data_IF_256430322330
#
_entry.id   IF_256430322330
#
_cell.length_a   1.000
_cell.length_b   1.000
_cell.length_c   1.000
_cell.angle_alpha   90.00
_cell.angle_beta   90.00
_cell.angle_gamma   90.00
#
_symmetry.space_group_name_H-M   'P 1'
#
loop_
_entity.id
_entity.type
_entity.pdbx_description
1 polymer ?
#
# COMPACT_ATOMS: atom_id res chain seq x y z
N UNK A 1 7.16 -16.81 0.09
CA UNK A 1 7.78 -16.60 1.87
C UNK A 1 6.68 -17.09 2.77
N UNK A 2 7.29 -18.38 3.17
CA UNK A 2 6.62 -18.82 3.76
C UNK A 2 5.82 -18.51 5.08
N UNK A 3 6.63 -17.64 5.59
CA UNK A 3 6.68 -16.93 6.98
C UNK A 3 5.30 -16.56 6.98
N UNK A 4 4.57 -15.79 6.25
CA UNK A 4 3.20 -15.06 6.28
C UNK A 4 2.22 -16.21 6.70
N UNK A 5 2.16 -17.30 5.84
CA UNK A 5 0.83 -17.40 6.33
C UNK A 5 0.41 -18.46 7.01
N UNK A 6 2.25 -18.78 7.72
CA UNK A 6 1.95 -19.23 9.44
C UNK A 6 1.99 -18.66 10.04
N UNK A 7 2.58 -17.09 9.82
CA UNK A 7 1.99 -15.93 10.96
C UNK A 7 0.39 -15.81 11.30
N UNK A 8 -0.30 -15.97 10.04
CA UNK A 8 -1.73 -15.74 9.50
C UNK A 8 -2.96 -16.61 10.18
N UNK A 9 -2.11 -17.85 10.22
CA UNK A 9 -2.83 -19.06 11.14
C UNK A 9 -2.57 -18.83 12.42
N UNK A 10 -1.75 -18.63 13.07
CA UNK A 10 -1.38 -17.80 14.35
C UNK A 10 -2.29 -16.96 14.80
N UNK A 11 -2.31 -15.76 14.11
CA UNK A 11 -3.02 -14.12 14.39
C UNK A 11 -4.46 -14.95 13.88
N UNK A 12 -4.88 -15.69 13.02
CA UNK A 12 -6.17 -16.26 13.41
C UNK A 12 -7.12 -16.63 14.68
N UNK A 13 -6.20 -17.51 14.78
CA UNK A 13 -6.43 -18.96 15.97
C UNK A 13 -6.06 -18.00 17.52
N UNK A 14 -4.94 -17.57 17.50
CA UNK A 14 -4.87 -17.28 18.72
C UNK A 14 -4.26 -15.38 18.80
N UNK A 15 -5.61 -14.84 19.38
CA UNK A 15 -5.67 -13.11 19.80
C UNK A 15 -5.15 -13.26 20.98
N UNK A 16 -4.10 -13.58 21.60
CA UNK A 16 -3.56 -13.51 22.81
C UNK A 16 -2.43 -12.20 23.03
N UNK A 17 -2.08 -11.33 21.53
CA UNK A 17 -0.82 -10.46 21.85
C UNK A 17 -1.24 -8.99 22.22
N UNK A 18 -0.90 -8.77 23.57
CA UNK A 18 -1.20 -7.38 24.20
C UNK A 18 -0.21 -6.47 23.79
N UNK A 19 0.57 -6.88 24.02
CA UNK A 19 2.43 -6.52 23.92
C UNK A 19 2.84 -6.12 22.49
N UNK A 20 3.20 -4.84 21.93
CA UNK A 20 3.21 -4.81 20.69
C UNK A 20 4.92 -4.78 20.69
N UNK A 21 5.88 -5.45 21.84
CA UNK A 21 7.27 -5.39 21.77
C UNK A 21 7.29 -6.73 20.40
N UNK A 22 7.01 -7.83 20.63
CA UNK A 22 6.84 -9.13 19.85
C UNK A 22 7.09 -8.74 18.29
N UNK A 23 6.23 -7.26 17.76
CA UNK A 23 6.24 -7.25 16.27
C UNK A 23 7.20 -6.34 16.24
N UNK A 24 7.69 -5.51 16.75
CA UNK A 24 9.05 -4.38 16.61
C UNK A 24 10.28 -5.23 16.89
N UNK A 25 10.45 -7.02 17.27
CA UNK A 25 11.29 -7.56 17.08
C UNK A 25 11.32 -8.39 15.84
N UNK A 26 10.14 -8.92 15.32
CA UNK A 26 9.88 -9.43 14.14
C UNK A 26 10.03 -8.71 12.95
N UNK A 27 9.98 -7.14 13.50
CA UNK A 27 10.09 -6.56 12.20
C UNK A 27 11.35 -6.16 12.01
N UNK A 28 12.32 -6.31 12.81
CA UNK A 28 13.36 -5.95 13.31
C UNK A 28 14.27 -6.98 11.89
N UNK A 29 13.82 -8.28 12.45
CA UNK A 29 14.45 -9.72 12.09
C UNK A 29 14.18 -9.78 10.82
N UNK A 30 12.71 -9.26 9.86
CA UNK A 30 12.43 -9.61 8.61
C UNK A 30 13.37 -8.67 7.83
N UNK A 31 13.62 -7.01 8.72
CA UNK A 31 14.17 -6.02 7.95
C UNK A 31 15.79 -6.24 8.02
N UNK A 32 16.28 -6.99 9.28
CA UNK A 32 17.82 -7.51 8.91
C UNK A 32 17.55 -8.59 7.62
N UNK A 33 16.84 -8.96 7.76
CA UNK A 33 16.88 -10.56 6.31
C UNK A 33 16.91 -9.63 5.04
N UNK A 34 16.26 -8.90 4.88
CA UNK A 34 15.61 -8.67 3.68
C UNK A 34 16.80 -7.41 3.10
N UNK A 35 17.62 -6.64 4.05
CA UNK A 35 18.73 -5.89 4.19
C UNK A 35 20.19 -6.84 4.05
N UNK A 36 20.07 -8.36 4.33
CA UNK A 36 20.87 -9.22 4.58
C UNK A 36 21.81 -8.31 5.23
N UNK A 37 21.80 -7.70 6.80
CA UNK A 37 22.48 -7.43 7.78
C UNK A 37 22.59 -5.72 7.53
N UNK A 38 22.50 -5.53 6.19
CA UNK A 38 23.14 -3.80 5.84
C UNK A 38 21.73 -2.75 6.55
N UNK A 39 22.13 -1.49 6.43
CA UNK A 39 21.44 -0.41 7.04
C UNK A 39 20.08 -0.40 5.85
N UNK A 40 19.04 -0.24 6.41
CA UNK A 40 18.01 0.06 5.45
C UNK A 40 18.36 1.39 4.48
N UNK A 41 17.56 1.03 3.19
CA UNK A 41 17.68 2.16 2.12
C UNK A 41 16.67 3.30 1.89
N UNK A 42 15.26 2.52 2.36
CA UNK A 42 13.72 2.95 2.49
C UNK A 42 13.28 2.63 3.61
N UNK A 43 12.45 3.83 3.62
CA UNK A 43 11.53 4.03 5.17
C UNK A 43 11.05 2.61 5.28
N UNK A 44 10.65 1.75 6.20
CA UNK A 44 9.83 0.27 6.40
C UNK A 44 8.38 0.79 5.72
N UNK A 45 8.17 1.96 5.88
CA UNK A 45 6.44 2.12 5.93
C UNK A 45 6.13 2.74 4.41
N UNK A 46 6.98 2.72 3.79
CA UNK A 46 7.36 3.04 2.14
C UNK A 46 7.67 1.72 1.82
N UNK A 47 7.97 0.62 2.45
CA UNK A 47 8.30 -0.87 1.73
C UNK A 47 7.07 -1.87 2.39
N UNK A 48 6.22 -1.30 2.90
CA UNK A 48 4.98 -2.11 3.26
C UNK A 48 3.63 -1.44 3.01
N UNK A 49 3.87 -0.08 2.08
CA UNK A 49 2.77 0.59 1.14
C UNK A 49 2.52 -0.28 -0.01
N UNK A 50 0.96 0.12 -0.46
CA UNK A 50 0.72 -0.96 -1.56
C UNK A 50 1.47 -0.61 -3.26
N UNK A 51 1.27 -1.57 -4.03
CA UNK A 51 2.56 -1.64 -5.39
C UNK A 51 1.93 -0.01 -6.24
N UNK A 52 0.67 -0.07 -6.31
CA UNK A 52 0.03 0.80 -7.03
C UNK A 52 0.17 2.56 -6.33
N UNK A 53 0.55 2.62 -5.02
CA UNK A 53 1.24 4.08 -4.61
C UNK A 53 2.40 3.85 -4.41
N UNK A 54 3.27 2.96 -4.95
CA UNK A 54 4.34 2.89 -5.23
C UNK A 54 5.06 2.12 -3.65
N UNK A 55 4.77 1.59 -2.97
CA UNK A 55 5.18 1.03 -1.87
C UNK A 55 5.78 -0.68 -2.53
N UNK A 56 6.36 -1.79 -1.59
CA UNK A 56 7.08 -2.92 -2.80
C UNK A 56 6.13 -3.89 -2.07
N UNK A 57 4.75 -3.97 -1.15
CA UNK A 57 4.05 -4.43 -0.73
C UNK A 57 4.68 -5.34 -0.28
N UNK A 58 5.64 -5.12 0.80
CA UNK A 58 5.92 -5.65 2.58
C UNK A 58 4.96 -6.30 3.19
N UNK A 59 4.47 -7.42 3.75
CA UNK A 59 3.57 -7.75 5.19
C UNK A 59 3.94 -6.87 6.10
N UNK A 60 2.98 -6.02 6.54
CA UNK A 60 3.10 -5.89 8.13
C UNK A 60 1.83 -6.78 8.72
N UNK A 61 3.07 -7.55 9.54
CA UNK A 61 2.87 -8.27 10.28
C UNK A 61 2.06 -7.77 11.97
N UNK A 62 2.09 -6.41 11.78
CA UNK A 62 1.22 -5.81 13.07
C UNK A 62 -0.70 -5.56 12.55
N UNK A 63 -0.30 -4.92 11.42
CA UNK A 63 -1.42 -4.87 10.69
C UNK A 63 -2.64 -6.10 10.26
N UNK A 64 -1.89 -6.89 10.33
CA UNK A 64 -2.52 -8.25 9.81
C UNK A 64 -3.05 -8.88 10.95
N UNK A 65 -2.38 -8.60 12.43
CA UNK A 65 -2.67 -9.27 13.53
C UNK A 65 -4.12 -8.55 14.03
N UNK A 66 -4.08 -7.19 13.86
CA UNK A 66 -5.18 -5.86 14.00
C UNK A 66 -6.22 -6.63 13.21
N UNK A 67 -5.80 -6.86 11.87
CA UNK A 67 -7.03 -6.91 10.85
C UNK A 67 -7.61 -8.50 11.17
N UNK A 68 -6.76 -9.14 11.64
CA UNK A 68 -7.43 -10.31 12.43
C UNK A 68 -8.05 -10.62 13.42
N UNK A 69 -7.47 -9.57 14.45
CA UNK A 69 -8.64 -8.68 15.69
C UNK A 69 -10.41 -8.55 14.83
N UNK A 70 -10.54 -7.42 14.04
CA UNK A 70 -11.40 -7.22 13.81
C UNK A 70 -12.37 -8.15 13.35
N UNK A 71 -11.94 -9.30 12.55
CA UNK A 71 -12.72 -10.58 12.03
C UNK A 71 -13.15 -11.10 13.35
N UNK A 72 -12.49 -11.02 14.43
CA UNK A 72 -13.17 -11.94 15.72
C UNK A 72 -13.89 -10.59 16.34
N UNK A 73 -13.83 -9.63 16.10
CA UNK A 73 -14.75 -8.57 16.73
C UNK A 73 -16.27 -8.41 15.92
N UNK A 74 -16.25 -8.98 14.18
CA UNK A 74 -17.10 -9.07 13.65
C UNK A 74 -17.93 -9.60 14.98
N UNK A 75 -18.06 -10.65 15.09
CA UNK A 75 -19.02 -12.02 15.80
C UNK A 75 -19.42 -11.09 17.01
N UNK A 76 -19.03 -9.92 17.67
CA UNK A 76 -19.47 -9.26 18.52
C UNK A 76 -20.18 -8.32 18.16
N UNK A 77 -19.74 -7.82 17.47
CA UNK A 77 -20.90 -7.08 16.71
C UNK A 77 -22.14 -7.05 15.99
N UNK A 78 -21.91 -8.62 15.40
CA UNK A 78 -23.34 -8.85 14.75
C UNK A 78 -24.05 -9.49 15.92
N UNK A 79 -23.88 -10.29 16.94
CA UNK A 79 -24.53 -11.17 17.73
C UNK A 79 -24.70 -12.40 17.48
N UNK A 80 -24.38 -12.92 15.99
CA UNK A 80 -25.29 -13.91 14.98
C UNK A 80 -24.99 -15.24 16.14
N UNK A 81 -23.29 -15.14 16.50
CA UNK A 81 -22.98 -16.92 17.20
C UNK A 81 -23.19 -17.02 18.71
N UNK A 82 -24.50 -17.92 18.88
CA UNK A 82 -25.11 -17.44 20.71
C UNK A 82 -23.63 -18.35 21.10
N UNK A 83 -23.16 -19.30 20.49
CA UNK A 83 -22.30 -20.29 21.01
C UNK A 83 -21.06 -19.71 21.39
N UNK A 84 -20.17 -18.86 20.61
CA UNK A 84 -19.03 -17.84 21.01
C UNK A 84 -19.16 -17.29 21.49
N UNK A 85 -20.51 -16.20 21.24
CA UNK A 85 -20.53 -15.00 22.39
C UNK A 85 -20.82 -15.67 23.94
N UNK A 86 -21.18 -17.29 23.56
CA UNK A 86 -21.32 -17.42 25.26
C UNK A 86 -20.18 -17.90 25.96
N UNK A 87 -19.56 -18.74 25.39
CA UNK A 87 -17.85 -19.53 25.25
C UNK A 87 -16.78 -17.97 26.34
N UNK A 88 -16.81 -16.84 25.10
CA UNK A 88 -16.51 -15.36 25.46
C UNK A 88 -16.27 -14.77 26.74
N UNK A 89 -17.86 -14.85 27.19
CA UNK A 89 -18.53 -13.81 27.38
C UNK A 89 -19.04 -14.62 29.17
N UNK A 90 -18.54 -15.47 29.35
CA UNK A 90 -18.81 -16.11 30.65
C UNK A 90 -18.69 -15.68 32.02
N UNK A 91 -18.42 -14.58 32.31
CA UNK A 91 -17.90 -13.92 32.88
C UNK A 91 -18.37 -12.18 32.72
N UNK A 92 -19.09 -12.08 31.79
CA UNK A 92 -19.27 -10.77 31.50
C UNK A 92 -20.88 -10.53 32.00
N UNK A 93 -20.92 -9.16 32.75
CA UNK A 93 -22.00 -8.80 33.35
C UNK A 93 -23.13 -8.26 32.55
N UNK A 94 -22.77 -7.67 31.37
CA UNK A 94 -23.46 -6.73 30.26
C UNK A 94 -23.44 -7.33 28.77
N UNK A 95 -23.79 -7.02 28.24
CA UNK A 95 -24.08 -7.38 26.43
C UNK A 95 -22.75 -6.50 26.03
N UNK A 96 -22.23 -7.27 24.98
CA UNK A 96 -20.71 -7.11 24.34
C UNK A 96 -20.80 -5.37 24.30
N UNK A 97 -21.92 -4.84 23.42
CA UNK A 97 -22.06 -3.58 22.81
C UNK A 97 -22.11 -2.51 23.52
N UNK A 98 -22.48 -3.01 25.43
CA UNK A 98 -22.27 -2.02 26.44
C UNK A 98 -20.47 -1.94 26.66
N UNK A 99 -19.90 -3.19 26.14
CA UNK A 99 -18.56 -2.92 26.49
C UNK A 99 -17.93 -2.19 25.47
N UNK A 100 -18.16 -2.58 24.48
CA UNK A 100 -17.49 -1.73 22.86
C UNK A 100 -17.91 -0.37 22.64
N UNK A 101 -19.07 0.31 23.06
CA UNK A 101 -19.79 1.39 22.52
C UNK A 101 -19.59 2.31 23.74
N UNK A 102 -20.30 1.77 25.29
CA UNK A 102 -20.56 2.33 26.33
C UNK A 102 -20.08 2.64 27.81
N UNK A 103 -17.97 2.25 26.71
CA UNK A 103 -17.01 2.15 27.87
C UNK A 103 -17.29 1.58 29.57
N UNK A 104 -17.90 0.40 29.19
CA UNK A 104 -18.71 -0.18 30.97
C UNK A 104 -17.14 -1.14 31.08
N UNK A 105 -16.06 -1.14 30.66
CA UNK A 105 -14.35 -1.82 31.12
C UNK A 105 -14.29 -0.86 32.09
N UNK A 106 -14.54 0.60 32.19
CA UNK A 106 -13.79 1.42 33.48
C UNK A 106 -14.72 1.06 34.68
N UNK A 107 -16.11 0.91 34.34
CA UNK A 107 -16.82 0.20 36.02
C UNK A 107 -16.49 -1.16 36.13
N UNK A 108 -16.26 -2.12 35.20
CA UNK A 108 -15.94 -3.81 35.40
C UNK A 108 -15.10 -3.87 34.95
N UNK A 109 -13.93 -4.12 35.49
CA UNK A 109 -12.31 -4.47 35.45
C UNK A 109 -12.49 -5.93 34.66
N UNK A 110 -13.34 -6.70 35.57
CA UNK A 110 -13.58 -8.19 34.63
C UNK A 110 -13.57 -8.31 33.13
N UNK A 111 -13.79 -7.58 32.52
CA UNK A 111 -14.13 -7.75 31.06
C UNK A 111 -12.14 -7.59 30.25
N UNK A 112 -11.44 -6.95 31.29
CA UNK A 112 -9.99 -7.10 30.90
C UNK A 112 -9.16 -8.38 31.21
N UNK A 113 -9.81 -8.95 32.26
CA UNK A 113 -9.15 -9.70 33.06
C UNK A 113 -8.95 -11.15 32.00
N UNK A 114 -9.87 -11.49 30.71
CA UNK A 114 -9.70 -12.37 29.89
C UNK A 114 -8.60 -12.04 28.76
N UNK A 115 -7.72 -12.49 28.57
CA UNK A 115 -6.70 -12.26 27.69
C UNK A 115 -6.93 -11.54 26.57
N UNK A 116 -7.86 -13.00 25.64
CA UNK A 116 -8.12 -12.46 24.62
C UNK A 116 -8.77 -11.36 24.91
N UNK A 117 -10.18 -10.98 25.27
CA UNK A 117 -10.76 -9.88 25.38
C UNK A 117 -10.48 -8.47 25.36
N UNK A 118 -9.21 -8.32 26.80
CA UNK A 118 -8.38 -7.82 26.71
C UNK A 118 -7.93 -6.93 25.12
N UNK A 119 -7.40 -8.24 24.54
CA UNK A 119 -6.28 -7.48 22.95
C UNK A 119 -7.12 -7.38 22.08
N UNK A 120 -8.66 -7.80 22.04
CA UNK A 120 -9.14 -7.47 20.99
C UNK A 120 -9.95 -5.88 21.04
N UNK A 121 -10.09 -5.61 22.59
CA UNK A 121 -10.47 -4.76 22.88
C UNK A 121 -9.75 -3.47 22.83
N UNK A 122 -8.50 -4.00 23.39
CA UNK A 122 -7.28 -2.68 22.74
C UNK A 122 -6.91 -2.70 21.61
N UNK A 123 -7.36 -3.15 20.43
CA UNK A 123 -7.13 -2.96 19.25
C UNK A 123 -8.70 -2.07 18.78
N UNK A 124 -9.64 -2.41 19.33
CA UNK A 124 -10.52 -1.89 19.00
C UNK A 124 -10.51 -0.39 19.45
N UNK A 125 -10.11 0.31 20.63
CA UNK A 125 -10.25 1.44 21.31
C UNK A 125 -8.97 2.18 20.63
N UNK A 126 -8.34 1.49 19.62
CA UNK A 126 -7.32 2.09 18.65
C UNK A 126 -7.70 2.43 17.80
N UNK A 127 -8.62 1.98 16.92
CA UNK A 127 -9.30 2.38 15.81
C UNK A 127 -10.78 2.79 15.52
N UNK A 128 -11.30 2.93 17.06
CA UNK A 128 -12.94 3.06 17.59
C UNK A 128 -13.10 4.70 16.37
N UNK A 129 -12.45 5.71 17.19
CA UNK A 129 -12.31 6.63 16.90
C UNK A 129 -12.34 7.06 15.07
N UNK A 130 -11.66 6.36 14.68
CA UNK A 130 -11.35 6.09 13.18
C UNK A 130 -12.10 5.72 12.00
N UNK A 131 -12.80 5.03 12.84
CA UNK A 131 -14.08 3.88 12.46
C UNK A 131 -15.19 4.53 12.36
N UNK A 132 -15.53 5.04 13.72
CA UNK A 132 -17.18 5.20 13.93
C UNK A 132 -16.97 6.67 14.72
N UNK A 133 -17.19 7.65 13.90
CA UNK A 133 -16.86 9.28 14.86
C UNK A 133 -18.29 9.77 15.42
N UNK A 134 -19.03 8.66 15.40
CA UNK A 134 -20.77 8.98 15.70
C UNK A 134 -21.56 7.69 15.89
N UNK A 135 -22.49 8.00 16.61
CA UNK A 135 -23.32 6.48 17.12
C UNK A 135 -23.62 5.47 15.69
N UNK A 136 -22.88 4.30 15.84
CA UNK A 136 -22.84 3.28 14.49
C UNK A 136 -24.51 2.81 14.51
N UNK A 137 -24.57 2.74 13.43
CA UNK A 137 -26.04 1.78 12.84
C UNK A 137 -25.90 0.31 13.63
N UNK A 138 -25.12 -0.43 13.37
CA UNK A 138 -25.00 -1.46 14.03
C UNK A 138 -25.31 -1.91 15.19
N UNK A 139 -24.86 -0.74 16.34
CA UNK A 139 -25.45 -0.48 17.86
C UNK A 139 -26.72 -0.92 18.19
N UNK A 140 -26.94 -1.93 19.28
CA UNK A 140 -28.04 -2.63 20.08
C UNK A 140 -28.35 -1.99 20.97
N UNK A 141 -29.05 -0.79 21.72
CA UNK A 141 -28.72 -0.64 22.63
C UNK A 141 -29.44 -1.55 23.93
N UNK A 142 -30.34 -1.85 23.69
CA UNK A 142 -31.13 -3.13 24.16
C UNK A 142 -30.21 -3.98 24.80
N UNK A 143 -29.23 -4.68 23.70
CA UNK A 143 -28.36 -5.43 24.48
C UNK A 143 -27.19 -4.79 25.57
N UNK A 144 -26.97 -3.61 25.13
CA UNK A 144 -26.07 -2.66 25.88
C UNK A 144 -26.85 -2.50 27.11
N UNK A 145 -27.76 -2.76 27.58
CA UNK A 145 -28.27 -2.37 28.68
C UNK A 145 -28.47 -3.50 29.70
N UNK A 146 -29.05 -4.80 28.87
CA UNK A 146 -29.11 -6.13 29.51
C UNK A 146 -28.07 -6.87 29.89
N UNK A 147 -28.53 -7.14 31.15
CA UNK A 147 -27.38 -8.16 31.87
C UNK A 147 -27.06 -9.77 31.21
N UNK A 148 -26.15 -10.18 31.28
CA UNK A 148 -25.98 -11.17 30.43
C UNK A 148 -26.66 -12.81 30.74
N UNK A 149 -27.43 -13.24 30.38
CA UNK A 149 -27.75 -14.76 30.58
C UNK A 149 -27.04 -15.50 29.60
N UNK A 150 -26.76 -17.05 30.15
CA UNK A 150 -26.35 -17.83 29.21
C UNK A 150 -27.53 -18.51 28.51
N UNK A 151 -27.52 -18.80 27.00
CA UNK A 151 -28.25 -19.07 26.13
C UNK A 151 -29.21 -17.94 25.97
N UNK A 152 -28.73 -16.50 26.15
CA UNK A 152 -29.58 -15.26 25.23
C UNK A 152 -29.95 -15.41 24.29
N UNK A 153 -30.78 -15.93 23.48
CA UNK A 153 -31.63 -16.03 22.09
C UNK A 153 -32.23 -14.51 22.40
N UNK A 154 -31.57 -13.69 21.48
CA UNK A 154 -32.41 -12.38 21.26
C UNK A 154 -31.73 -12.32 19.85
N UNK A 155 -32.29 -11.87 19.01
CA UNK A 155 -31.91 -11.18 17.47
C UNK A 155 -32.26 -9.52 18.38
N UNK A 156 -31.36 -9.18 19.28
CA UNK A 156 -31.83 -7.40 19.12
C UNK A 156 -31.88 -6.55 18.66
N UNK A 157 -32.34 -5.78 18.24
CA UNK A 157 -32.93 -5.01 17.05
C UNK A 157 -31.47 -3.67 17.32
N UNK A 158 -31.14 -3.72 15.67
CA UNK A 158 -29.92 -2.71 16.03
C UNK A 158 -30.70 -1.31 15.33
N UNK A 159 -30.43 -0.10 15.76
CA UNK A 159 -30.30 1.15 15.61
C UNK A 159 -30.68 0.86 13.88
N UNK A 160 -29.94 0.94 13.24
CA UNK A 160 -30.75 0.50 11.68
C UNK A 160 -31.95 0.09 11.37
N UNK A 161 -32.52 -0.75 12.46
CA UNK A 161 -33.74 -1.28 12.13
C UNK A 161 -35.11 -0.53 13.40
N UNK A 162 -34.22 0.18 13.84
CA UNK A 162 -35.51 1.11 15.12
C UNK A 162 -35.61 2.86 14.91
N UNK A 163 -34.51 3.05 13.97
CA UNK A 163 -34.81 4.51 13.51
C UNK A 163 -35.38 4.70 11.92
N UNK A 164 -36.59 6.18 12.41
CA UNK A 164 -37.19 5.94 10.94
C UNK A 164 -36.32 7.61 11.03
N UNK A 165 -36.43 7.97 9.50
CA UNK A 165 -35.90 9.58 8.66
C UNK A 165 -36.66 9.95 8.60
N UNK A 166 -37.07 11.32 9.15
CA UNK A 166 -37.39 12.28 8.82
C UNK A 166 -36.81 13.26 8.50
N UNK A 167 -36.30 13.60 7.25
CA UNK A 167 -34.97 14.47 6.68
C UNK A 167 -34.07 14.34 7.31
N UNK A 168 -33.09 15.63 8.04
CA UNK A 168 -32.21 15.75 8.68
C UNK A 168 -32.10 15.05 10.16
N UNK A 169 -33.71 15.29 10.63
CA UNK A 169 -33.88 14.66 11.91
C UNK A 169 -34.03 12.77 12.04
N UNK A 170 -33.44 12.48 12.54
CA UNK A 170 -33.72 10.97 13.28
C UNK A 170 -34.71 11.09 14.42
N UNK A 171 -36.04 10.15 13.88
CA UNK A 171 -36.47 9.51 14.98
C UNK A 171 -36.86 8.05 14.93
N UNK A 172 -37.36 8.14 16.43
CA UNK A 172 -37.47 6.51 16.96
C UNK A 172 -38.45 6.26 16.27
N UNK A 173 -38.86 4.80 16.21
CA UNK A 173 -40.16 4.31 15.62
C UNK A 173 -41.40 4.21 16.94
N UNK A 174 -42.26 4.49 15.93
CA UNK A 174 -43.26 4.32 17.32
C UNK A 174 -43.29 2.85 17.95
N UNK A 175 -43.86 2.86 19.19
CA UNK A 175 -44.14 1.58 19.90
C UNK A 175 -44.92 0.45 18.90
N UNK A 176 -45.80 1.24 18.47
CA UNK A 176 -46.88 0.27 17.62
C UNK A 176 -46.04 -0.93 16.75
N UNK A 177 -45.38 -0.47 16.15
CA UNK A 177 -43.99 -0.59 15.08
C UNK A 177 -43.03 -1.71 16.07
N UNK A 178 -42.48 -0.78 17.00
CA UNK A 178 -41.03 -1.74 17.41
C UNK A 178 -42.06 -3.15 18.23
N UNK A 179 -43.36 -3.19 18.43
CA UNK A 179 -44.20 -4.10 19.39
C UNK A 179 -43.66 -5.73 19.24
N UNK A 180 -43.34 -6.18 18.29
CA UNK A 180 -42.91 -7.05 17.06
C UNK A 180 -41.15 -7.39 17.57
N UNK A 181 -40.43 -6.34 17.99
CA UNK A 181 -39.11 -6.72 18.12
C UNK A 181 -39.03 -6.44 20.23
N UNK A 182 -39.09 -5.47 20.58
CA UNK A 182 -39.49 -5.58 21.96
C UNK A 182 -40.19 -6.06 22.58
N UNK A 183 -39.94 -6.69 24.02
CA UNK A 183 -40.40 -7.30 25.12
C UNK A 183 -41.28 -6.51 25.60
N UNK A 184 -41.12 -5.63 25.83
CA UNK A 184 -42.47 -4.84 26.60
C UNK A 184 -42.03 -3.16 26.94
N UNK A 185 -43.04 -2.41 26.91
CA UNK A 185 -42.95 -0.97 27.28
C UNK A 185 -42.02 -0.40 28.37
N UNK A 186 -41.72 -0.99 28.91
CA UNK A 186 -40.05 -0.52 29.81
C UNK A 186 -38.97 -0.58 28.72
N UNK A 187 -38.75 -1.89 27.89
CA UNK A 187 -37.91 -2.01 27.62
C UNK A 187 -37.44 -0.87 26.53
N UNK A 188 -38.64 -0.61 25.77
CA UNK A 188 -38.91 0.92 24.84
C UNK A 188 -38.51 2.08 25.73
N UNK A 189 -39.19 2.31 26.95
CA UNK A 189 -38.27 3.66 27.42
C UNK A 189 -37.23 3.40 27.85
N UNK A 190 -36.44 2.46 28.02
CA UNK A 190 -34.98 2.20 28.06
C UNK A 190 -34.40 2.73 26.45
N UNK A 191 -34.77 2.19 25.37
CA UNK A 191 -34.20 2.30 24.82
C UNK A 191 -34.66 4.14 24.38
N UNK A 192 -35.70 4.92 24.54
CA UNK A 192 -35.77 6.10 24.36
C UNK A 192 -34.85 6.68 24.98
N UNK A 193 -34.27 6.49 26.08
CA UNK A 193 -33.30 7.04 27.14
C UNK A 193 -32.33 6.80 27.00
N UNK A 194 -31.28 5.81 25.84
CA UNK A 194 -30.62 5.22 25.36
C UNK A 194 -30.32 6.42 24.25
N UNK A 195 -31.66 6.31 23.14
CA UNK A 195 -31.55 7.16 22.37
C UNK A 195 -31.28 9.05 22.45
N UNK A 196 -32.11 9.41 23.06
CA UNK A 196 -31.74 10.93 24.19
C UNK A 196 -30.05 11.06 24.23
N UNK A 197 -29.40 10.15 25.07
CA UNK A 197 -28.23 10.29 25.15
C UNK A 197 -27.01 10.02 23.95
N UNK A 198 -27.17 9.18 22.71
CA UNK A 198 -26.83 8.78 21.82
C UNK A 198 -27.02 10.46 20.48
N UNK A 199 -28.48 10.95 20.99
CA UNK A 199 -28.42 12.02 20.18
C UNK A 199 -27.59 13.05 20.18
N UNK A 200 -27.17 12.86 21.56
CA UNK A 200 -26.22 13.94 22.05
C UNK A 200 -24.68 14.03 21.33
N UNK A 201 -24.42 12.76 20.87
CA UNK A 201 -23.03 12.53 20.39
C UNK A 201 -23.49 12.55 18.73
N UNK A 202 -24.55 12.33 17.90
CA UNK A 202 -25.10 12.28 16.88
C UNK A 202 -25.00 10.96 16.41
N UNK A 203 -25.77 10.75 15.66
CA UNK A 203 -25.76 9.43 14.58
C UNK A 203 -24.97 9.47 13.01
N UNK A 204 -24.78 8.56 12.92
CA UNK A 204 -24.50 8.24 11.77
C UNK A 204 -25.17 7.93 10.32
N UNK A 205 -25.38 8.47 9.17
CA UNK A 205 -26.24 8.41 8.72
C UNK A 205 -26.25 7.75 7.54
N UNK A 206 -24.69 7.55 6.76
CA UNK A 206 -24.30 7.02 5.52
C UNK A 206 -23.56 5.98 6.50
N UNK A 207 -23.30 4.44 5.44
CA UNK A 207 -23.22 3.58 6.43
C UNK A 207 -21.53 3.50 6.85
N UNK A 208 -21.29 3.20 7.80
CA UNK A 208 -19.50 3.51 8.32
C UNK A 208 -18.58 2.16 7.23
N UNK A 209 -17.33 2.67 7.39
CA UNK A 209 -16.34 1.70 6.39
C UNK A 209 -16.12 0.76 7.07
N UNK A 210 -17.11 0.27 8.59
CA UNK A 210 -17.07 -0.66 8.88
C UNK A 210 -18.11 -1.86 8.41
N UNK A 211 -18.73 -0.86 8.53
CA UNK A 211 -20.26 -1.32 8.10
C UNK A 211 -20.15 -2.38 6.43
N UNK A 212 -19.50 -1.21 5.83
CA UNK A 212 -19.02 -1.89 4.37
C UNK A 212 -18.47 -2.95 4.51
N UNK A 213 -16.80 -2.85 4.63
CA UNK A 213 -15.88 -3.46 4.69
C UNK A 213 -16.04 -5.29 5.47
N UNK A 214 -16.64 -4.85 6.85
CA UNK A 214 -15.96 -5.87 7.85
C UNK A 214 -17.71 -6.97 8.00
N UNK A 215 -19.06 -5.74 7.98
CA UNK A 215 -20.34 -6.24 8.70
C UNK A 215 -20.89 -7.16 7.49
N UNK A 216 -20.69 -6.81 5.91
CA UNK A 216 -21.27 -7.55 4.94
C UNK A 216 -21.14 -8.44 4.58
N UNK A 217 -22.00 -9.70 4.43
CA UNK A 217 -21.25 -11.11 4.21
C UNK A 217 -20.91 -11.28 2.44
N UNK A 218 -19.37 -10.83 3.12
CA UNK A 218 -18.64 -11.18 1.99
C UNK A 218 -17.30 -11.95 2.21
N UNK A 219 -16.54 -13.09 1.06
CA UNK A 219 -15.56 -13.41 1.21
C UNK A 219 -13.81 -12.73 1.51
N UNK A 220 -13.08 -12.90 2.13
CA UNK A 220 -11.76 -12.04 1.98
C UNK A 220 -11.84 -10.96 2.96
N UNK A 221 -12.82 -11.22 4.20
CA UNK A 221 -12.72 -9.77 5.26
C UNK A 221 -11.74 -9.51 5.51
N UNK A 222 -10.45 -10.19 5.88
CA UNK A 222 -9.00 -9.67 6.54
C UNK A 222 -8.00 -9.10 5.77
N UNK A 223 -8.34 -9.42 4.05
CA UNK A 223 -7.68 -8.65 3.23
C UNK A 223 -8.18 -7.28 2.59
N UNK A 224 -9.54 -7.17 3.06
CA UNK A 224 -10.42 -5.47 3.05
C UNK A 224 -9.56 -4.95 4.12
N UNK A 225 -10.04 -5.47 5.42
CA UNK A 225 -9.47 -4.81 6.41
C UNK A 225 -8.10 -4.09 6.65
N UNK A 226 -7.18 -5.38 6.25
CA UNK A 226 -5.86 -5.57 6.12
C UNK A 226 -5.59 -3.95 4.76
N UNK A 227 -6.59 -3.45 4.28
CA UNK A 227 -6.15 -2.85 2.85
C UNK A 227 -6.35 -1.43 3.07
N UNK A 228 -7.85 -1.62 4.10
CA UNK A 228 -8.02 -0.50 4.87
C UNK A 228 -7.27 0.12 5.80
N UNK A 229 -6.89 -1.19 6.85
CA UNK A 229 -6.08 -0.52 7.87
C UNK A 229 -4.87 0.15 7.44
N UNK A 230 -3.68 -0.39 6.11
CA UNK A 230 -2.86 0.03 5.34
C UNK A 230 -2.67 1.49 4.54
N UNK A 231 -3.68 1.64 4.28
CA UNK A 231 -4.56 3.07 3.82
C UNK A 231 -4.55 4.35 4.60
N UNK A 232 -4.57 4.20 5.66
CA UNK A 232 -4.70 4.63 6.88
C UNK A 232 -3.54 4.82 7.25
N UNK A 233 -2.78 3.56 7.89
CA UNK A 233 -1.19 3.78 8.26
C UNK A 233 -0.23 4.48 7.24
N UNK A 234 -0.96 4.90 5.85
CA UNK A 234 -0.20 5.39 4.77
C UNK A 234 -0.51 6.78 4.42
N UNK A 235 -1.79 7.22 4.77
CA UNK A 235 -1.82 8.33 4.63
C UNK A 235 -0.96 9.55 4.92
N UNK A 236 -0.24 9.75 5.58
CA UNK A 236 0.48 10.16 5.98
C UNK A 236 2.17 10.46 5.31
N UNK A 237 1.77 9.59 4.24
CA UNK A 237 3.31 9.60 3.28
C UNK A 237 2.77 9.57 2.07
N UNK A 238 1.74 10.23 1.65
CA UNK A 238 0.77 10.60 0.58
C UNK A 238 2.42 10.83 -0.64
N UNK A 239 3.02 12.27 -0.30
CA UNK A 239 3.97 12.67 -0.45
C UNK A 239 4.95 11.97 -0.37
N UNK A 240 5.77 11.13 -1.18
CA UNK A 240 6.93 10.69 -0.97
C UNK A 240 8.04 11.58 -0.74
N UNK A 241 9.36 11.21 0.16
CA UNK A 241 10.49 12.29 0.61
C UNK A 241 11.00 12.48 -0.84
N UNK A 242 11.12 10.74 -1.97
CA UNK A 242 11.75 11.18 -3.10
C UNK A 242 11.16 11.55 -3.88
N UNK A 243 9.81 11.91 -4.16
CA UNK A 243 9.10 12.83 -4.81
C UNK A 243 9.49 14.30 -4.56
N UNK A 244 9.36 14.42 -3.50
CA UNK A 244 10.12 16.28 -3.34
C UNK A 244 11.45 16.02 -3.12
N UNK A 245 12.48 15.45 -3.29
CA UNK A 245 13.66 15.60 -3.67
C UNK A 245 14.05 15.18 -5.54
N UNK A 246 13.59 14.64 -6.04
CA UNK A 246 13.36 14.76 -7.50
C UNK A 246 12.79 15.92 -8.14
N UNK A 247 11.58 16.24 -7.86
CA UNK A 247 11.03 18.02 -8.01
C UNK A 247 12.18 18.93 -7.70
N UNK A 248 13.27 19.03 -6.29
CA UNK A 248 13.83 19.99 -6.53
C UNK A 248 15.63 19.72 -7.61
N UNK A 249 15.50 18.66 -7.83
CA UNK A 249 16.77 18.53 -8.53
C UNK A 249 16.30 18.26 -10.37
N UNK A 250 15.07 18.88 -10.40
CA UNK A 250 14.85 18.37 -11.71
C UNK A 250 14.59 20.14 -11.68
N UNK A 251 14.13 20.75 -10.95
CA UNK A 251 13.83 22.44 -11.34
C UNK A 251 12.14 22.52 -11.31
N UNK A 252 11.31 21.60 -11.32
CA UNK A 252 10.03 22.02 -11.31
C UNK A 252 9.38 20.77 -11.00
N UNK A 253 7.92 20.98 -9.98
CA UNK A 253 7.25 20.46 -9.40
C UNK A 253 6.79 18.65 -10.76
N UNK A 254 6.96 18.03 -10.23
CA UNK A 254 6.32 16.56 -10.17
C UNK A 254 5.25 16.69 -10.08
N UNK A 255 3.85 16.43 -11.14
CA UNK A 255 2.69 16.56 -10.81
C UNK A 255 2.54 15.19 -9.84
N UNK A 256 1.56 14.51 -8.16
CA UNK A 256 1.50 13.62 -7.81
C UNK A 256 0.57 12.41 -9.31
N UNK A 257 -0.28 12.68 -10.08
CA UNK A 257 -0.59 11.87 -11.28
C UNK A 257 0.31 10.75 -11.71
N UNK A 258 0.89 12.00 -12.49
CA UNK A 258 2.52 11.55 -13.00
C UNK A 258 3.24 10.36 -12.54
N UNK A 259 3.17 10.69 -10.85
CA UNK A 259 3.94 9.85 -9.90
C UNK A 259 3.38 8.88 -10.26
N UNK A 260 2.66 8.78 -10.11
CA UNK A 260 1.18 7.42 -9.70
C UNK A 260 1.36 6.51 -10.89
N UNK A 261 0.98 7.08 -12.18
CA UNK A 261 1.05 6.30 -13.39
C UNK A 261 2.36 5.87 -13.23
N UNK A 262 3.63 6.17 -12.91
CA UNK A 262 4.82 5.43 -12.84
C UNK A 262 4.74 3.86 -12.38
N UNK A 263 3.63 3.57 -11.52
CA UNK A 263 3.46 2.62 -10.46
C UNK A 263 2.56 1.85 -10.93
N UNK A 264 1.32 2.17 -11.80
CA UNK A 264 0.62 1.58 -12.18
C UNK A 264 0.62 1.48 -13.57
N UNK A 265 1.43 2.28 -14.47
CA UNK A 265 1.45 1.79 -16.19
C UNK A 265 2.95 1.68 -16.36
N UNK A 266 3.85 2.69 -15.71
CA UNK A 266 5.45 2.82 -16.31
C UNK A 266 6.37 1.36 -15.67
N UNK A 267 5.93 0.80 -14.33
CA UNK A 267 6.61 -0.65 -14.26
C UNK A 267 5.97 -1.45 -14.62
N UNK A 268 4.83 -1.72 -15.54
CA UNK A 268 4.10 -2.77 -15.78
C UNK A 268 4.48 -3.30 -17.29
N UNK A 269 5.53 -2.18 -17.73
CA UNK A 269 5.74 -2.77 -19.20
C UNK A 269 6.51 -3.95 -19.56
N UNK A 270 7.46 -4.65 -18.16
CA UNK A 270 7.88 -5.70 -18.08
C UNK A 270 7.01 -6.65 -17.45
N UNK A 271 7.41 -7.93 -17.69
CA UNK A 271 7.11 -9.04 -16.73
C UNK A 271 8.54 -9.54 -15.70
N UNK A 272 9.91 -8.98 -16.65
CA UNK A 272 11.12 -9.32 -15.79
C UNK A 272 10.97 -8.17 -14.52
N UNK A 273 11.80 -9.15 -13.31
CA UNK A 273 11.49 -8.39 -12.11
C UNK A 273 13.02 -7.61 -11.99
N UNK A 274 13.97 -7.64 -12.79
CA UNK A 274 15.20 -6.74 -13.00
C UNK A 274 15.04 -5.54 -13.51
N UNK A 275 14.50 -5.26 -14.52
CA UNK A 275 13.89 -4.65 -15.14
C UNK A 275 12.99 -3.56 -14.25
N UNK A 276 12.18 -3.78 -13.65
CA UNK A 276 11.72 -3.61 -12.84
C UNK A 276 12.07 -3.00 -11.56
N UNK A 277 13.29 -3.63 -10.96
CA UNK A 277 14.14 -3.29 -9.78
C UNK A 277 14.98 -2.06 -10.25
N UNK A 278 15.23 -1.98 -11.22
CA UNK A 278 15.92 -0.83 -11.91
C UNK A 278 15.22 0.48 -12.03
N UNK A 279 14.16 0.64 -12.61
CA UNK A 279 13.09 1.29 -12.36
C UNK A 279 12.64 1.84 -10.98
N UNK A 280 12.63 1.03 -9.93
CA UNK A 280 12.68 1.10 -8.56
C UNK A 280 13.42 1.80 -7.82
N UNK A 281 14.85 1.43 -8.13
CA UNK A 281 15.90 1.93 -7.89
C UNK A 281 16.41 3.54 -8.19
N UNK A 282 15.54 4.20 -9.11
CA UNK A 282 15.55 5.13 -9.71
C UNK A 282 14.48 5.92 -8.87
N UNK A 283 13.52 5.57 -9.11
CA UNK A 283 12.37 6.33 -7.78
C UNK A 283 12.88 6.67 -6.66
N UNK A 284 13.78 5.44 -6.22
CA UNK A 284 13.74 5.65 -5.00
C UNK A 284 15.40 6.02 -4.50
N UNK A 285 16.02 6.61 -5.50
CA UNK A 285 17.23 7.12 -5.26
C UNK A 285 18.93 6.16 -4.85
N UNK A 286 18.34 4.81 -4.64
CA UNK A 286 18.83 3.94 -3.82
C UNK A 286 20.87 3.73 -4.45
N UNK A 287 21.04 4.41 -5.56
CA UNK A 287 22.58 4.19 -6.00
C UNK A 287 22.91 5.23 -4.62
N UNK A 288 24.03 4.66 -4.33
CA UNK A 288 24.80 5.55 -3.45
C UNK A 288 25.82 6.34 -3.96
N UNK A 289 25.54 7.34 -3.77
CA UNK A 289 26.58 8.68 -4.29
C UNK A 289 27.53 9.26 -3.23
N UNK A 290 29.12 9.57 -4.09
CA UNK A 290 30.05 9.97 -3.53
C UNK A 290 29.71 10.96 -1.94
N UNK A 291 28.68 12.00 -2.64
CA UNK A 291 28.29 13.01 -1.40
C UNK A 291 27.20 12.07 0.03
N UNK A 292 26.76 11.06 -0.40
CA UNK A 292 25.68 10.00 0.65
C UNK A 292 27.17 9.19 1.28
N UNK A 293 28.42 8.35 0.70
CA UNK A 293 29.44 8.10 1.32
C UNK A 293 30.42 9.23 2.07
N UNK A 294 30.35 9.86 1.43
CA UNK A 294 31.50 11.10 2.56
C UNK A 294 30.29 11.06 3.92
N UNK A 295 29.32 11.74 4.00
CA UNK A 295 28.25 11.73 4.99
C UNK A 295 28.61 10.39 5.88
N UNK A 296 28.56 9.26 5.42
CA UNK A 296 28.24 7.93 6.40
C UNK A 296 29.52 7.80 6.76
N UNK A 297 30.78 8.06 6.05
CA UNK A 297 32.40 7.79 6.58
C UNK A 297 32.91 8.78 6.81
N UNK A 298 32.07 9.57 6.96
CA UNK A 298 33.21 10.73 6.76
C UNK A 298 34.37 11.17 6.07
N UNK A 299 34.41 10.87 4.92
CA UNK A 299 35.69 10.72 3.97
C UNK A 299 35.40 12.56 3.71
N UNK A 300 36.55 12.83 3.14
CA UNK A 300 37.29 14.30 2.44
C UNK A 300 36.74 14.30 1.75
N UNK A 301 36.54 13.51 0.70
CA UNK A 301 36.39 13.57 -0.87
C UNK A 301 35.00 13.12 -1.19
N UNK A 302 34.23 14.38 -1.63
CA UNK A 302 32.78 14.01 -2.08
C UNK A 302 32.70 14.22 -3.74
N UNK A 303 33.78 14.17 -4.41
CA UNK A 303 33.66 14.43 -5.72
C UNK A 303 33.07 13.50 -6.35
N UNK A 304 32.63 13.97 -7.56
CA UNK A 304 31.50 13.17 -8.85
C UNK A 304 32.90 11.60 -8.84
N UNK A 305 32.87 10.50 -9.23
CA UNK A 305 33.58 9.55 -9.84
C UNK A 305 34.18 9.64 -10.93
N UNK A 306 33.33 10.49 -12.08
CA UNK A 306 33.56 10.29 -13.25
C UNK A 306 34.01 11.74 -13.98
N UNK A 307 33.88 12.48 -13.77
CA UNK A 307 34.28 14.26 -14.00
C UNK A 307 35.69 14.32 -12.67
N UNK A 308 35.37 13.62 -11.58
CA UNK A 308 36.65 14.47 -10.36
C UNK A 308 36.40 15.88 -10.21
N UNK A 309 35.61 16.21 -11.04
CA UNK A 309 35.88 18.13 -10.65
C UNK A 309 34.67 18.30 -9.50
N UNK A 310 33.18 18.48 -10.13
CA UNK A 310 31.95 18.87 -8.97
C UNK A 310 31.52 17.48 -8.01
N UNK A 311 31.21 18.15 -6.80
CA UNK A 311 30.01 17.14 -6.09
C UNK A 311 29.20 15.95 -7.02
N UNK A 312 29.74 14.94 -6.21
CA UNK A 312 29.08 13.99 -6.78
C UNK A 312 27.77 13.55 -6.39
N UNK A 313 26.99 14.69 -6.70
CA UNK A 313 25.19 14.34 -6.09
C UNK A 313 24.55 13.28 -7.18
N UNK A 314 23.36 13.13 -6.79
CA UNK A 314 22.16 11.98 -7.23
C UNK A 314 22.29 12.37 -8.95
N UNK A 315 21.66 13.36 -8.98
CA UNK A 315 21.57 14.21 -9.90
C UNK A 315 22.85 14.24 -10.94
N UNK A 316 24.01 14.36 -10.52
CA UNK A 316 24.92 14.96 -11.51
C UNK A 316 25.56 13.39 -11.79
N UNK A 317 25.51 12.62 -11.08
CA UNK A 317 26.59 11.04 -11.63
C UNK A 317 24.61 10.65 -12.45
N UNK A 318 23.58 11.31 -12.89
CA UNK A 318 23.32 10.94 -13.60
C UNK A 318 22.59 11.47 -15.05
N UNK A 319 22.99 12.29 -14.42
CA UNK A 319 22.59 13.72 -15.89
C UNK A 319 23.32 14.75 -16.08
N UNK A 320 23.67 15.63 -15.37
CA UNK A 320 24.64 16.72 -15.39
C UNK A 320 26.14 16.43 -15.42
N UNK A 321 26.76 15.46 -15.19
CA UNK A 321 28.21 14.94 -15.31
C UNK A 321 28.43 15.15 -16.65
N UNK A 322 29.52 16.33 -17.51
CA UNK A 322 29.55 16.26 -18.30
C UNK A 322 30.03 14.66 -18.97
N UNK A 323 30.41 14.02 -18.95
CA UNK A 323 31.07 12.65 -19.23
C UNK A 323 29.68 11.87 -19.95
N UNK A 324 28.43 11.81 -18.43
CA UNK A 324 27.05 10.92 -18.55
C UNK A 324 26.44 11.85 -19.55
N UNK A 325 26.35 13.38 -19.64
CA UNK A 325 25.85 13.80 -20.69
C UNK A 325 25.77 13.62 -22.30
N UNK A 326 27.01 13.70 -22.82
CA UNK A 326 27.82 12.60 -23.62
C UNK A 326 27.09 11.37 -24.07
N UNK A 327 27.42 10.87 -23.04
CA UNK A 327 26.63 9.18 -22.94
C UNK A 327 25.31 9.06 -23.29
N UNK A 328 24.35 10.31 -22.88
CA UNK A 328 23.29 10.23 -22.87
C UNK A 328 22.13 11.00 -24.51
N UNK A 329 23.47 11.58 -24.86
CA UNK A 329 23.55 12.50 -25.99
C UNK A 329 23.77 11.25 -27.33
N UNK A 330 24.87 10.18 -26.58
CA UNK A 330 25.09 9.38 -28.12
C UNK A 330 23.60 8.01 -27.93
N UNK A 331 23.04 7.89 -26.60
CA UNK A 331 21.81 6.97 -26.77
C UNK A 331 20.88 7.63 -27.43
N UNK A 332 20.40 9.28 -26.73
CA UNK A 332 19.51 9.73 -27.92
C UNK A 332 19.68 9.97 -29.15
N UNK A 333 21.11 10.21 -29.77
CA UNK A 333 21.36 9.97 -31.05
C UNK A 333 20.47 8.72 -31.95
N UNK A 334 21.32 7.56 -31.12
CA UNK A 334 20.80 6.23 -31.55
C UNK A 334 18.83 6.05 -31.58
N UNK A 335 18.35 5.91 -30.36
CA UNK A 335 16.89 6.56 -30.09
C UNK A 335 16.08 6.87 -31.46
N UNK A 336 16.44 8.23 -31.67
CA UNK A 336 16.18 9.60 -32.32
C UNK A 336 16.13 8.86 -34.16
N UNK A 337 17.27 7.75 -34.14
CA UNK A 337 17.59 7.39 -35.82
C UNK A 337 16.63 5.68 -35.97
N UNK A 338 16.40 5.60 -34.67
CA UNK A 338 14.92 4.13 -34.52
C UNK A 338 13.65 4.54 -34.37
N UNK A 339 13.51 5.84 -33.86
CA UNK A 339 11.65 6.04 -33.94
C UNK A 339 11.71 7.39 -34.87
N UNK A 340 12.80 7.59 -35.92
CA UNK A 340 12.80 9.07 -37.24
C UNK A 340 12.30 9.64 -36.33
N UNK A 341 11.99 10.76 -35.54
CA UNK A 341 10.96 11.86 -34.78
C UNK A 341 12.39 12.15 -33.45
N UNK A 342 12.26 13.63 -33.48
CA UNK A 342 12.68 14.49 -32.79
C UNK A 342 12.31 14.74 -31.32
N UNK A 343 12.34 14.34 -30.55
CA UNK A 343 11.71 14.83 -28.96
C UNK A 343 12.49 15.45 -27.88
N UNK A 344 12.44 16.32 -27.12
CA UNK A 344 12.83 17.20 -26.58
C UNK A 344 13.54 16.11 -25.00
N UNK A 345 15.27 16.29 -25.12
CA UNK A 345 16.03 15.58 -23.88
C UNK A 345 15.39 16.38 -22.27
N UNK A 346 13.86 15.65 -22.26
CA UNK A 346 13.49 15.71 -20.74
C UNK A 346 14.29 14.34 -19.70
N UNK A 347 14.83 15.09 -18.61
CA UNK A 347 15.65 14.05 -17.26
C UNK A 347 14.21 13.17 -16.95
N UNK A 348 13.42 13.52 -17.03
CA UNK A 348 12.19 12.83 -16.07
C UNK A 348 11.55 11.51 -17.08
N UNK A 349 11.90 11.45 -18.46
CA UNK A 349 11.59 10.58 -19.76
C UNK A 349 12.62 10.03 -19.16
N UNK A 350 14.08 9.87 -19.69
CA UNK A 350 14.96 9.17 -19.92
C UNK A 350 15.55 8.78 -18.34
N UNK A 351 15.35 9.11 -17.30
CA UNK A 351 15.81 8.64 -15.93
C UNK A 351 14.70 8.13 -14.84
N UNK A 352 13.16 8.59 -15.50
CA UNK A 352 12.14 7.88 -14.61
C UNK A 352 11.30 7.60 -15.43
N UNK A 353 11.28 7.45 -16.66
CA UNK A 353 10.45 7.00 -17.45
C UNK A 353 8.75 7.77 -17.77
N UNK A 354 8.90 9.02 -17.31
CA UNK A 354 7.85 9.79 -17.13
C UNK A 354 7.91 10.26 -18.77
N UNK A 355 7.23 9.77 -19.60
CA UNK A 355 7.33 9.70 -21.18
C UNK A 355 6.30 10.99 -21.59
N UNK A 356 5.06 10.99 -21.04
CA UNK A 356 4.02 11.78 -21.20
C UNK A 356 3.32 11.88 -22.07
N UNK A 357 3.29 12.79 -23.39
CA UNK A 357 2.88 12.98 -24.79
C UNK A 357 4.27 13.00 -25.54
N UNK A 358 5.31 13.00 -25.11
CA UNK A 358 6.67 13.35 -25.70
C UNK A 358 6.85 12.24 -26.71
N UNK A 359 6.55 10.57 -26.67
CA UNK A 359 6.70 10.04 -27.48
C UNK A 359 5.23 9.21 -27.68
N UNK A 360 4.86 9.06 -28.74
CA UNK A 360 3.74 8.18 -29.50
C UNK A 360 3.60 6.91 -28.71
N UNK A 361 2.08 6.78 -27.85
CA UNK A 361 1.90 5.01 -27.67
C UNK A 361 2.14 4.21 -28.09
N UNK A 362 2.25 4.02 -29.27
CA UNK A 362 3.57 2.35 -29.77
C UNK A 362 4.56 2.66 -29.34
N UNK A 363 5.82 3.59 -29.83
CA UNK A 363 6.76 3.64 -29.28
C UNK A 363 7.25 3.70 -27.71
N UNK A 364 6.28 3.86 -27.06
CA UNK A 364 6.73 4.09 -25.28
C UNK A 364 7.25 2.63 -24.60
N UNK A 365 6.58 1.67 -25.06
CA UNK A 365 7.65 0.33 -25.19
C UNK A 365 8.86 0.02 -25.02
N UNK A 366 9.04 0.31 -26.59
CA UNK A 366 10.57 0.33 -27.04
C UNK A 366 11.74 1.80 -25.95
N UNK A 367 11.02 2.63 -26.19
CA UNK A 367 11.64 3.43 -25.41
C UNK A 367 12.19 3.48 -24.11
N UNK A 368 10.79 3.04 -23.08
CA UNK A 368 11.43 2.11 -21.91
C UNK A 368 12.23 1.28 -21.77
N UNK A 369 12.56 0.70 -22.45
CA UNK A 369 13.57 -0.71 -22.71
C UNK A 369 14.62 0.19 -23.15
N UNK A 370 14.66 0.91 -23.73
CA UNK A 370 15.93 1.85 -24.15
C UNK A 370 16.88 2.10 -23.24
N UNK A 371 16.00 2.77 -22.32
CA UNK A 371 16.87 4.00 -21.74
C UNK A 371 16.52 2.95 -20.74
N UNK A 372 15.77 1.96 -20.17
CA UNK A 372 16.20 1.14 -18.76
C UNK A 372 17.30 0.37 -18.77
N UNK A 373 18.07 -0.39 -20.29
CA UNK A 373 19.25 -0.76 -20.99
C UNK A 373 20.16 0.47 -20.47
N UNK A 374 20.36 1.79 -20.97
CA UNK A 374 21.26 2.65 -20.55
C UNK A 374 21.27 2.77 -19.47
N UNK A 375 20.19 2.71 -18.10
CA UNK A 375 20.71 3.28 -16.86
C UNK A 375 21.46 1.84 -16.11
N UNK A 376 21.19 0.28 -16.27
CA UNK A 376 21.63 -0.58 -16.00
C UNK A 376 23.09 -0.39 -16.23
N UNK A 377 23.39 -0.15 -17.53
CA UNK A 377 24.77 -0.12 -18.10
C UNK A 377 25.38 0.86 -16.78
N UNK A 378 25.28 2.12 -16.99
CA UNK A 378 25.85 2.94 -16.37
C UNK A 378 25.79 2.98 -14.62
N UNK A 379 24.70 2.41 -13.89
CA UNK A 379 24.85 1.26 -12.67
C UNK A 379 26.00 0.10 -12.66
N UNK A 380 25.73 -0.58 -13.62
CA UNK A 380 27.42 -1.60 -13.78
C UNK A 380 28.68 -0.57 -13.87
N UNK A 381 28.54 -0.14 -14.13
CA UNK A 381 30.19 1.07 -13.84
C UNK A 381 29.82 2.38 -13.04
N UNK A 382 29.33 1.90 -12.07
CA UNK A 382 28.44 3.27 -11.24
C UNK A 382 30.57 3.58 -10.48
N UNK A 383 30.73 3.12 -10.41
CA UNK A 383 31.96 3.32 -9.25
C UNK A 383 33.05 3.75 -10.17
N UNK A 384 33.30 2.73 -11.27
CA UNK A 384 34.95 2.73 -12.01
C UNK A 384 34.44 4.63 -12.85
N UNK A 385 35.89 4.95 -13.50
CA UNK A 385 35.60 6.26 -14.34
C UNK A 385 35.39 5.60 -16.01
N UNK A 386 35.49 4.52 -16.05
CA UNK A 386 35.14 4.30 -17.79
C UNK A 386 33.28 4.19 -17.75
N UNK A 387 33.10 4.53 -19.18
CA UNK A 387 31.71 4.73 -19.43
C UNK A 387 31.13 3.58 -20.23
N UNK A 388 29.87 3.16 -20.35
CA UNK A 388 29.92 1.72 -21.32
C UNK A 388 29.59 2.44 -22.49
N UNK A 389 30.25 1.35 -23.52
CA UNK A 389 29.89 1.61 -24.78
C UNK A 389 29.36 1.61 -25.87
N UNK A 390 28.80 1.94 -27.20
CA UNK A 390 27.52 1.79 -27.96
C UNK A 390 26.97 0.09 -28.13
N UNK A 391 28.05 -0.01 -28.39
CA UNK A 391 27.95 -2.03 -28.57
C UNK A 391 27.56 -2.50 -27.55
N UNK A 392 27.54 -2.15 -26.37
CA UNK A 392 27.49 -2.64 -25.42
C UNK A 392 26.10 -2.46 -24.89
N UNK A 393 25.59 -1.30 -25.16
CA UNK A 393 23.98 -0.61 -24.90
C UNK A 393 22.89 -1.45 -26.20
N UNK A 394 23.93 -1.97 -27.66
CA UNK A 394 23.00 -2.43 -28.43
C UNK A 394 22.82 -3.82 -28.26
N UNK A 395 23.99 -4.55 -27.74
CA UNK A 395 23.70 -6.06 -27.11
C UNK A 395 22.63 -6.32 -25.80
N UNK A 396 22.69 -5.49 -25.32
CA UNK A 396 21.12 -5.37 -24.11
C UNK A 396 20.44 -5.13 -24.95
N UNK A 397 20.07 -3.97 -25.63
CA UNK A 397 18.33 -3.89 -26.05
C UNK A 397 18.59 -5.07 -27.06
N UNK A 398 19.23 -5.96 -27.23
CA UNK A 398 18.99 -6.95 -27.95
C UNK A 398 18.19 -8.14 -27.27
N UNK A 399 19.28 -8.28 -25.69
CA UNK A 399 18.67 -9.21 -24.65
C UNK A 399 17.71 -8.72 -24.68
N UNK A 400 17.03 -7.75 -24.12
CA UNK A 400 15.69 -7.50 -23.39
C UNK A 400 14.41 -7.50 -25.12
N UNK A 401 14.55 -7.52 -26.00
CA UNK A 401 13.79 -7.52 -26.86
C UNK A 401 13.18 -9.23 -27.03
N UNK A 402 14.25 -10.00 -26.99
CA UNK A 402 13.48 -11.82 -26.38
C UNK A 402 12.91 -11.72 -25.03
N UNK A 403 13.45 -10.71 -23.99
CA UNK A 403 12.85 -10.69 -22.60
C UNK A 403 11.39 -10.45 -23.43
N UNK A 404 11.29 -9.07 -24.18
CA UNK A 404 9.73 -8.21 -24.54
C UNK A 404 9.13 -9.66 -24.87
N UNK A 405 9.14 -10.48 -25.73
CA UNK A 405 8.77 -11.80 -26.39
C UNK A 405 8.21 -12.37 -25.39
N UNK A 406 9.06 -13.22 -24.58
CA UNK A 406 8.97 -13.29 -23.42
C UNK A 406 8.02 -12.73 -22.46
N UNK A 407 7.95 -11.77 -22.30
CA UNK A 407 6.74 -10.60 -21.74
C UNK A 407 5.65 -11.14 -22.34
N UNK A 408 5.61 -10.60 -23.59
CA UNK A 408 4.07 -10.89 -24.48
C UNK A 408 3.72 -12.08 -23.99
N UNK A 409 4.68 -13.71 -23.98
CA UNK A 409 3.87 -14.68 -23.72
C UNK A 409 3.29 -15.05 -22.46
N UNK A 410 3.90 -14.46 -21.78
CA UNK A 410 3.12 -14.37 -20.71
C UNK A 410 2.00 -13.93 -20.07
N UNK A 411 1.73 -12.82 -21.09
CA UNK A 411 0.77 -12.08 -20.26
C UNK A 411 -0.61 -12.17 -21.96
N UNK A 412 -0.44 -13.45 -22.61
CA UNK A 412 -1.27 -13.38 -23.45
C UNK A 412 -1.77 -12.28 -24.37
N UNK A 413 -0.73 -11.61 -24.58
CA UNK A 413 -0.60 -10.50 -25.54
C UNK A 413 -0.34 -10.91 -26.87
N UNK A 414 -0.77 -10.56 -27.73
CA UNK A 414 -1.31 -11.37 -28.85
C UNK A 414 0.45 -10.96 -30.13
N UNK A 415 1.47 -11.92 -30.27
CA UNK A 415 2.95 -11.96 -30.95
C UNK A 415 2.33 -10.31 -31.72
N UNK A 416 1.74 -9.96 -32.28
CA UNK A 416 1.48 -8.98 -33.64
C UNK A 416 1.94 -7.93 -32.40
N UNK A 417 1.40 -7.49 -31.35
CA UNK A 417 1.90 -6.30 -30.52
C UNK A 417 3.45 -6.15 -30.38
N UNK A 418 3.82 -7.15 -29.60
CA UNK A 418 5.24 -7.39 -29.53
C UNK A 418 5.81 -6.64 -30.77
N UNK A 419 5.74 -7.30 -31.88
CA UNK A 419 6.20 -7.53 -33.01
C UNK A 419 6.05 -6.24 -34.01
N UNK A 420 5.02 -5.17 -33.70
CA UNK A 420 4.60 -4.02 -33.67
C UNK A 420 6.22 -2.74 -32.99
N UNK A 421 5.75 -3.62 -31.77
CA UNK A 421 6.71 -2.32 -30.99
C UNK A 421 8.08 -2.18 -31.64
N UNK A 422 8.60 -3.51 -31.99
CA UNK A 422 10.23 -4.04 -31.79
C UNK A 422 10.22 -3.88 -33.74
N UNK A 423 9.44 -3.93 -34.47
CA UNK A 423 9.48 -3.43 -35.97
C UNK A 423 10.41 -2.70 -36.34
N UNK A 424 10.43 -1.27 -35.56
CA UNK A 424 11.47 0.02 -36.33
C UNK A 424 12.28 -0.02 -35.56
N UNK A 425 12.66 -1.44 -34.52
CA UNK A 425 13.92 -1.07 -34.05
C UNK A 425 14.90 -2.93 -34.53
N UNK A 426 14.09 -3.71 -35.11
CA UNK A 426 14.45 -4.75 -35.74
C UNK A 426 14.81 -4.12 -37.58
N UNK A 427 14.07 -3.00 -38.31
CA UNK A 427 14.54 -2.27 -39.61
C UNK A 427 15.73 -2.15 -38.97
N UNK A 428 16.08 -0.86 -38.43
CA UNK A 428 16.92 -0.44 -37.72
C UNK A 428 18.58 -1.14 -37.45
N UNK A 429 18.42 -2.06 -36.83
CA UNK A 429 19.24 -3.53 -36.81
C UNK A 429 19.78 -4.07 -38.16
N UNK A 430 18.78 -3.96 -39.11
CA UNK A 430 19.12 -4.97 -40.48
C UNK A 430 19.80 -3.55 -41.12
N UNK A 431 19.24 -2.13 -40.99
CA UNK A 431 20.14 -1.28 -41.76
C UNK A 431 21.41 -0.89 -41.40
N UNK A 432 21.44 -0.58 -39.98
CA UNK A 432 23.16 -0.10 -39.41
C UNK A 432 24.03 -1.03 -38.91
N UNK A 433 23.56 -2.20 -38.38
CA UNK A 433 24.63 -3.34 -37.64
C UNK A 433 24.99 -4.45 -38.76
N UNK A 434 24.17 -4.35 -39.98
CA UNK A 434 24.62 -5.72 -40.93
C UNK A 434 24.41 -7.30 -40.17
N UNK A 435 23.51 -7.23 -39.07
CA UNK A 435 23.63 -8.31 -38.75
C UNK A 435 22.28 -8.99 -39.17
N UNK A 436 22.49 -10.15 -39.82
CA UNK A 436 21.80 -10.50 -40.89
C UNK A 436 20.61 -11.79 -40.28
N UNK A 437 21.23 -11.92 -38.57
CA UNK A 437 19.51 -12.85 -38.28
C UNK A 437 19.17 -12.43 -36.65
N UNK A 438 18.29 -12.37 -36.58
CA UNK A 438 17.33 -12.11 -35.18
C UNK A 438 15.98 -12.33 -35.50
#
# INVERSE_FOLDING_TARGET
MNVLPRMLFLFQTLQILDKMDCFKKWQKDISKFVWQGKKPRIKFKNLTDAKDRGGFALPDLRLYYESAAFCWLKQWLLLENTDILDLEGFDNRFGWHAYIWYDKVKQHKGFKNHIVRKALYNVWMRYKDLLESKTPRWLSPMEAKEVKKLNMESKWPKYCEILEQDGEKVKLQSYEKLKSKVRDWLHYLQINETFKQDRKIGFQMERSKLETELLEPNTKNLSRMYNLLLKWNTQDETVKSAMIKWAQDIGHNIMFADWEQLWTTGIKFTACNALRENIMKMMYRWYMTPVKLAKIYHLPNNKCWKCNETEGTFYHLWWTCPRIKAFWEMIYNEIKKVLKWTFPKKPEAFLLGIVGQLVRRKDRTFFMYATTAARILLAKYWKTQQLPTLEEWQTKVIDYMGLAELTGRIRDQGKETVEEDWKKFKVYLRTCCKIQEC
#
